data_IF_323181241180
#
_entry.id   IF_323181241180
#
_cell.length_a   1.000
_cell.length_b   1.000
_cell.length_c   1.000
_cell.angle_alpha   90.00
_cell.angle_beta   90.00
_cell.angle_gamma   90.00
#
_symmetry.space_group_name_H-M   'P 1'
#
loop_
_entity.id
_entity.type
_entity.pdbx_description
1 polymer ?
#
# COMPACT_ATOMS: atom_id res chain seq x y z
N UNK A 1 -1.89 -34.67 18.22
CA UNK A 1 -0.34 -34.68 17.69
C UNK A 1 -0.12 -33.28 16.91
N UNK A 2 -0.17 -31.78 17.75
CA UNK A 2 0.52 -30.73 16.77
C UNK A 2 -0.02 -30.83 15.64
N UNK A 3 -1.48 -30.05 15.19
CA UNK A 3 -1.62 -28.73 14.57
C UNK A 3 -0.95 -27.58 14.41
N UNK A 4 -0.22 -27.37 13.61
CA UNK A 4 0.66 -26.47 13.21
C UNK A 4 1.13 -26.39 11.91
N UNK A 5 0.76 -25.56 11.75
CA UNK A 5 1.60 -24.16 10.64
C UNK A 5 2.43 -24.26 9.85
N UNK A 6 1.16 -24.99 8.39
CA UNK A 6 1.71 -24.78 6.86
C UNK A 6 1.07 -23.42 6.77
N UNK A 7 0.96 -22.21 7.55
CA UNK A 7 0.70 -20.69 6.73
C UNK A 7 2.08 -20.72 6.17
N UNK A 8 2.15 -21.46 5.30
CA UNK A 8 3.17 -20.90 4.15
C UNK A 8 3.13 -19.73 3.42
N UNK A 9 3.53 -18.83 3.81
CA UNK A 9 3.34 -17.94 3.19
C UNK A 9 3.66 -18.30 1.66
N UNK A 10 3.28 -18.10 0.63
CA UNK A 10 3.24 -18.64 -0.86
C UNK A 10 4.48 -17.78 -1.71
N UNK A 11 5.53 -18.33 -2.54
CA UNK A 11 5.99 -16.97 -3.60
C UNK A 11 5.26 -16.66 -4.13
N UNK A 12 3.93 -16.95 -4.67
CA UNK A 12 2.79 -15.98 -5.31
C UNK A 12 2.25 -15.01 -4.50
N UNK A 13 1.89 -15.19 -3.04
CA UNK A 13 1.28 -14.17 -2.13
C UNK A 13 2.71 -13.24 -2.22
N UNK A 14 4.12 -13.81 -1.79
CA UNK A 14 4.80 -13.00 -2.10
C UNK A 14 5.20 -11.96 -3.04
N UNK A 15 5.24 -12.43 -4.61
CA UNK A 15 5.08 -11.36 -5.79
C UNK A 15 4.49 -10.84 -5.49
N UNK A 16 3.02 -11.06 -5.30
CA UNK A 16 1.61 -9.88 -5.19
C UNK A 16 1.94 -8.81 -4.24
N UNK A 17 2.44 -8.99 -2.88
CA UNK A 17 2.69 -7.95 -1.92
C UNK A 17 4.00 -7.19 -2.61
N UNK A 18 5.08 -8.31 -3.17
CA UNK A 18 6.12 -7.17 -3.73
C UNK A 18 5.39 -6.16 -4.53
N UNK A 19 5.08 -6.53 -5.99
CA UNK A 19 4.01 -5.78 -6.97
C UNK A 19 3.14 -4.65 -6.26
N UNK A 20 2.61 -4.95 -5.21
CA UNK A 20 2.00 -3.87 -4.54
C UNK A 20 2.83 -2.93 -3.95
N UNK A 21 3.47 -3.62 -3.24
CA UNK A 21 4.55 -2.50 -2.73
C UNK A 21 5.34 -1.52 -3.64
N UNK A 22 5.61 -2.18 -4.60
CA UNK A 22 6.13 -1.42 -6.08
C UNK A 22 5.60 -0.63 -6.49
N UNK A 23 3.63 -0.71 -6.31
CA UNK A 23 3.12 0.61 -6.89
C UNK A 23 3.15 1.18 -5.89
N UNK A 24 2.54 1.12 -4.56
CA UNK A 24 2.90 1.85 -3.46
C UNK A 24 3.94 2.95 -3.47
N UNK A 25 4.94 2.39 -3.46
CA UNK A 25 6.45 3.53 -3.45
C UNK A 25 6.27 4.48 -4.75
N UNK A 26 5.66 3.77 -6.03
CA UNK A 26 5.78 4.50 -7.63
C UNK A 26 4.53 5.52 -7.38
N UNK A 27 3.76 4.94 -6.34
CA UNK A 27 2.73 6.37 -6.29
C UNK A 27 3.14 7.66 -5.58
N UNK A 28 3.89 7.01 -4.11
CA UNK A 28 4.51 8.32 -3.16
C UNK A 28 5.29 8.53 -3.93
N UNK A 29 6.05 8.21 -4.69
CA UNK A 29 7.01 8.68 -5.85
C UNK A 29 6.54 9.69 -6.88
N UNK A 30 5.12 9.77 -7.05
CA UNK A 30 4.94 10.38 -7.92
C UNK A 30 4.29 11.58 -7.73
N UNK A 31 4.23 11.67 -6.24
CA UNK A 31 3.07 12.67 -5.25
C UNK A 31 4.71 14.03 -5.03
N UNK A 32 4.03 15.11 -5.31
CA UNK A 32 4.74 16.35 -5.12
C UNK A 32 5.06 16.49 -3.44
N UNK A 33 6.08 16.48 -2.76
CA UNK A 33 6.64 16.86 -1.59
C UNK A 33 5.75 17.82 -0.77
N UNK A 34 4.95 18.55 -0.90
CA UNK A 34 3.76 19.00 0.05
C UNK A 34 2.48 18.17 -0.20
N UNK A 35 1.97 17.22 -0.76
CA UNK A 35 1.21 16.63 -1.02
C UNK A 35 1.61 15.11 -0.04
N UNK A 36 3.10 14.57 -0.09
CA UNK A 36 3.61 13.86 0.90
C UNK A 36 4.03 14.86 2.01
N UNK A 37 4.24 16.06 2.90
CA UNK A 37 4.02 16.32 4.00
C UNK A 37 2.64 16.71 4.19
N UNK A 38 1.92 16.88 3.32
CA UNK A 38 0.21 17.00 4.17
C UNK A 38 -0.08 15.27 4.40
N UNK A 39 -0.16 14.39 3.72
CA UNK A 39 -0.08 12.91 4.09
C UNK A 39 0.61 12.68 5.50
N UNK A 40 1.83 12.92 5.38
CA UNK A 40 2.49 12.78 6.87
C UNK A 40 1.93 13.33 8.03
N UNK A 41 1.35 14.90 7.75
CA UNK A 41 0.86 15.31 8.78
C UNK A 41 -0.22 14.90 9.06
N UNK A 42 -1.46 14.17 8.30
CA UNK A 42 -2.58 13.62 9.10
C UNK A 42 -2.31 12.87 8.86
N UNK A 43 -1.27 11.68 8.93
CA UNK A 43 -1.23 10.15 9.44
C UNK A 43 0.24 9.53 10.23
N UNK A 44 0.97 10.70 10.52
CA UNK A 44 1.85 10.47 11.05
C UNK A 44 3.12 9.60 10.53
N UNK A 45 2.91 8.82 9.84
CA UNK A 45 4.11 7.69 9.13
C UNK A 45 3.75 7.40 7.82
N UNK A 46 5.15 7.43 6.96
CA UNK A 46 4.70 7.43 5.50
C UNK A 46 4.09 5.69 4.96
N UNK A 47 3.74 4.95 6.45
CA UNK A 47 3.43 3.47 6.13
C UNK A 47 2.11 3.95 6.34
N UNK A 48 1.39 4.69 7.15
CA UNK A 48 -0.20 5.31 7.58
C UNK A 48 -0.76 6.08 6.03
N UNK A 49 0.12 6.36 5.63
CA UNK A 49 0.00 7.58 4.72
C UNK A 49 -0.38 7.10 3.16
N UNK A 50 0.25 5.99 3.09
CA UNK A 50 0.51 4.94 1.80
C UNK A 50 -0.21 4.03 1.98
N UNK A 51 -0.98 3.33 2.81
CA UNK A 51 -1.71 2.96 3.39
C UNK A 51 -3.74 3.21 2.71
N UNK A 52 -3.59 4.61 3.74
CA UNK A 52 -5.04 5.94 3.64
C UNK A 52 -4.56 6.20 1.95
N UNK A 53 -3.51 6.33 1.09
CA UNK A 53 -3.76 7.08 -0.04
C UNK A 53 -4.07 5.98 -0.94
N UNK A 54 -3.71 4.70 -0.69
CA UNK A 54 -3.78 2.73 -1.60
C UNK A 54 -5.47 3.10 -0.93
N UNK A 55 -6.00 2.87 0.33
CA UNK A 55 -7.27 2.92 0.33
C UNK A 55 -8.27 3.56 -0.35
N UNK A 56 -7.86 5.15 -0.65
CA UNK A 56 -8.26 6.02 -1.29
C UNK A 56 -8.46 5.74 -2.57
N UNK A 57 -7.43 5.21 -3.14
CA UNK A 57 -7.34 5.01 -4.56
C UNK A 57 -8.00 3.65 -4.77
N UNK A 58 -8.26 2.73 -4.09
CA UNK A 58 -9.12 1.21 -3.80
C UNK A 58 -11.22 1.68 -3.84
N UNK A 59 -10.74 2.81 -3.28
CA UNK A 59 -12.51 3.46 -2.41
C UNK A 59 -12.77 4.82 -3.50
N UNK A 60 -11.70 5.22 -3.71
CA UNK A 60 -12.21 6.46 -5.29
C UNK A 60 -12.66 5.67 -6.21
N UNK A 61 -13.85 5.91 -6.53
CA UNK A 61 -14.88 5.27 -7.67
C UNK A 61 -13.22 5.83 -8.98
N UNK A 62 -13.12 4.57 -9.72
CA UNK A 62 -12.09 4.80 -10.85
C UNK A 62 -12.96 5.46 -11.53
N UNK A 63 -13.08 6.86 -11.53
CA UNK A 63 -13.88 7.71 -12.39
C UNK A 63 -13.65 6.79 -13.95
N UNK A 64 -14.36 6.26 -14.92
CA UNK A 64 -14.18 5.63 -15.92
C UNK A 64 -14.47 7.07 -17.15
N UNK A 65 -13.49 7.76 -17.27
CA UNK A 65 -13.60 8.51 -18.43
C UNK A 65 -13.62 7.68 -19.90
#
# INVERSE_FOLDING_TARGET
MTDDSDSTFSEAQASVLIGTAEKMIGIWNRLSPEKRAALLARFGSEENALAALVTTQLVAPHNPE
#
